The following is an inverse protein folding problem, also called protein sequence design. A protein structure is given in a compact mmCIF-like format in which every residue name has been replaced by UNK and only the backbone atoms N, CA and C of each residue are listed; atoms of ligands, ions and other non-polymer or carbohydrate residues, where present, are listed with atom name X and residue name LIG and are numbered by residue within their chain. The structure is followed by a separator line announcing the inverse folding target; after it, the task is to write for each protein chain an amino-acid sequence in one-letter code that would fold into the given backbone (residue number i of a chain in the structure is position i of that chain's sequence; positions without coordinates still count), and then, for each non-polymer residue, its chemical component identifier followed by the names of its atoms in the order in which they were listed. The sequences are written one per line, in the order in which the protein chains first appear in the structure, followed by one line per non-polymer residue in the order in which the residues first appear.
data_IF_685098184517
#
_entry.id   IF_685098184517
#
_cell.length_a   1.000
_cell.length_b   1.000
_cell.length_c   1.000
_cell.angle_alpha   90.00
_cell.angle_beta   90.00
_cell.angle_gamma   90.00
#
_symmetry.space_group_name_H-M   'P 1'
#
loop_
_entity.id
_entity.type
_entity.pdbx_description
1 polymer ?
#
# COMPACT_ATOMS: atom_id res chain seq x y z
N UNK A 1 14.09 -3.52 14.51
CA UNK A 1 12.91 -3.25 14.23
C UNK A 1 12.23 -1.57 13.69
N UNK A 2 12.38 -1.76 12.38
CA UNK A 2 12.05 -1.10 11.47
C UNK A 2 10.61 -1.00 10.99
N UNK A 3 9.41 -0.49 11.87
CA UNK A 3 7.94 -0.97 11.57
C UNK A 3 7.34 -0.24 10.42
N UNK A 4 7.31 -1.37 9.53
CA UNK A 4 6.42 -1.37 8.22
C UNK A 4 5.24 0.32 8.15
N UNK A 5 4.88 -0.10 9.20
CA UNK A 5 4.17 1.32 9.72
C UNK A 5 4.47 2.84 9.50
N UNK A 6 6.26 2.77 9.85
CA UNK A 6 6.73 4.14 9.73
C UNK A 6 7.02 4.78 8.57
N UNK A 7 6.76 3.59 6.96
CA UNK A 7 7.39 3.85 5.66
C UNK A 7 5.99 5.08 5.20
N UNK A 8 4.54 4.41 5.55
CA UNK A 8 3.32 5.14 5.15
C UNK A 8 3.02 6.71 5.73
N UNK A 9 3.52 6.99 6.99
CA UNK A 9 3.60 8.03 7.97
C UNK A 9 4.20 8.91 7.42
N UNK A 10 5.50 8.54 6.95
CA UNK A 10 7.00 9.23 6.23
C UNK A 10 6.65 10.12 5.01
N UNK A 11 6.20 8.95 4.43
CA UNK A 11 5.47 9.12 3.00
C UNK A 11 4.53 10.00 3.02
N UNK A 12 3.26 10.25 4.10
CA UNK A 12 2.49 11.05 4.07
C UNK A 12 2.66 12.47 4.85
N UNK A 13 3.68 12.87 5.16
CA UNK A 13 4.28 14.27 5.96
C UNK A 13 5.74 14.69 4.97
N UNK A 14 6.01 14.42 4.14
CA UNK A 14 7.22 14.56 3.29
C UNK A 14 6.56 14.54 2.08
N UNK A 15 5.83 14.00 1.41
CA UNK A 15 6.12 13.13 -0.07
C UNK A 15 6.84 12.94 -1.06
N UNK A 16 8.03 12.40 -1.03
CA UNK A 16 9.17 13.02 -1.05
C UNK A 16 9.41 12.78 -2.76
N UNK A 17 8.21 12.03 -3.06
CA UNK A 17 8.30 11.86 -4.75
C UNK A 17 7.33 13.20 -5.46
N UNK A 18 6.99 13.93 -4.97
CA UNK A 18 5.91 15.11 -5.18
C UNK A 18 4.85 14.71 -6.50
N UNK A 19 4.62 12.86 -6.07
CA UNK A 19 3.68 12.97 -7.05
C UNK A 19 2.28 12.18 -6.16
N UNK A 20 1.48 11.72 -6.87
CA UNK A 20 0.35 11.04 -6.24
C UNK A 20 0.71 9.86 -5.35
N UNK A 21 0.67 9.38 -4.61
CA UNK A 21 0.92 7.74 -3.48
C UNK A 21 -0.19 7.38 -3.48
N UNK A 22 -0.40 6.71 -3.91
CA UNK A 22 -1.54 5.51 -2.96
C UNK A 22 -1.21 4.47 -2.15
N UNK A 23 -1.95 4.62 -0.99
CA UNK A 23 -1.74 3.45 -0.02
C UNK A 23 -2.87 2.29 -0.34
N UNK A 24 -2.55 1.20 -0.53
CA UNK A 24 -2.92 0.12 -0.74
C UNK A 24 -3.11 -0.88 -0.17
N UNK A 25 -4.51 -1.69 0.42
CA UNK A 25 -5.11 -2.47 1.13
C UNK A 25 -5.50 -4.18 0.87
N UNK A 26 -4.19 -5.01 1.64
CA UNK A 26 -5.16 -6.29 1.42
C UNK A 26 -5.63 -7.08 2.38
N UNK A 27 -6.94 -7.01 2.80
CA UNK A 27 -7.06 -7.53 4.14
C UNK A 27 -6.65 -8.89 4.52
N UNK A 28 -6.36 -10.25 3.49
CA UNK A 28 -6.24 -11.33 3.25
C UNK A 28 -4.04 -11.73 3.67
N UNK A 29 -3.40 -10.39 3.58
CA UNK A 29 -2.18 -10.48 4.36
C UNK A 29 -1.71 -10.52 5.05
N UNK A 30 -0.84 -11.33 5.70
CA UNK A 30 -0.56 -11.58 6.63
C UNK A 30 -1.53 -12.83 8.09
N UNK A 31 -2.12 -13.50 6.98
CA UNK A 31 -2.49 -14.33 8.24
C UNK A 31 -4.15 -14.05 8.22
N UNK A 32 -4.19 -12.97 7.36
CA UNK A 32 -6.10 -12.28 7.20
C UNK A 32 -5.61 -11.57 8.30
N UNK A 33 -4.55 -10.93 8.58
CA UNK A 33 -4.61 -9.49 9.44
C UNK A 33 -4.63 -8.22 9.03
N UNK A 34 -4.41 -8.53 7.68
CA UNK A 34 -4.26 -7.22 6.47
C UNK A 34 -2.92 -6.57 6.14
N UNK A 35 -2.35 -6.12 5.15
CA UNK A 35 -1.18 -5.32 5.02
C UNK A 35 -1.33 -4.23 4.06
N UNK A 36 -0.72 -3.34 4.82
CA UNK A 36 -0.91 -1.86 3.44
C UNK A 36 1.04 -1.81 2.64
N UNK A 37 0.79 -1.16 1.56
CA UNK A 37 1.24 -1.12 0.74
C UNK A 37 0.86 0.49 -0.03
N UNK A 38 2.74 0.90 -0.44
CA UNK A 38 2.57 1.92 -1.23
C UNK A 38 2.71 1.68 -2.91
N UNK A 39 2.08 2.55 -3.49
CA UNK A 39 1.52 2.68 -5.01
C UNK A 39 1.70 3.76 -5.86
N UNK A 40 2.83 3.90 -6.98
CA UNK A 40 2.57 5.55 -7.48
C UNK A 40 1.17 5.09 -8.27
N UNK A 41 0.39 4.31 -8.93
CA UNK A 41 -0.45 3.60 -9.56
C UNK A 41 -1.87 3.60 -8.94
N UNK A 42 -2.75 3.77 -9.16
CA UNK A 42 -4.47 3.64 -8.91
C UNK A 42 -4.38 2.27 -8.81
N UNK A 43 -3.89 1.51 -10.41
CA UNK A 43 -4.46 0.19 -10.26
C UNK A 43 -3.91 -0.81 -9.14
N UNK A 44 -4.80 -1.67 -8.87
CA UNK A 44 -4.12 -2.84 -7.51
C UNK A 44 -3.05 -3.80 -8.23
N UNK A 45 -2.38 -4.20 -7.70
CA UNK A 45 -1.06 -4.57 -7.88
C UNK A 45 -0.58 -5.32 -6.79
N UNK A 46 -1.63 -6.52 -6.29
CA UNK A 46 -1.55 -6.91 -5.00
C UNK A 46 -0.05 -7.75 -5.12
N UNK A 47 0.39 -7.60 -4.11
CA UNK A 47 1.82 -7.84 -4.10
C UNK A 47 1.99 -9.22 -3.45
N UNK A 48 0.84 -9.53 -2.48
CA UNK A 48 1.15 -10.82 -1.41
C UNK A 48 0.77 -12.34 -2.18
N UNK A 49 -0.12 -12.24 -2.95
CA UNK A 49 -0.66 -13.36 -3.44
C UNK A 49 -0.23 -13.86 -5.15
N UNK A 50 0.37 -12.64 -6.22
CA UNK A 50 1.17 -13.09 -6.97
C UNK A 50 -0.30 -12.85 -7.64
N UNK A 51 -0.11 -13.26 -8.80
CA UNK A 51 -1.10 -13.05 -10.03
C UNK A 51 -2.58 -13.84 -9.72
N UNK A 52 -2.54 -14.36 -9.07
CA UNK A 52 -3.61 -15.49 -8.69
C UNK A 52 -5.23 -14.28 -8.09
N UNK A 53 -4.52 -13.18 -7.51
CA UNK A 53 -5.26 -12.15 -6.57
C UNK A 53 -4.43 -10.79 -7.18
N UNK A 54 -4.06 -10.87 -8.19
CA UNK A 54 -3.28 -9.50 -8.65
C UNK A 54 -3.78 -8.43 -8.88
N UNK A 55 -5.20 -8.12 -8.74
CA UNK A 55 -6.50 -7.37 -8.67
C UNK A 55 -6.97 -7.09 -6.99
N UNK A 56 -6.83 -7.76 -6.34
CA UNK A 56 -7.84 -7.78 -5.15
C UNK A 56 -6.89 -7.08 -4.09
N UNK A 57 -7.76 -6.14 -3.54
CA UNK A 57 -7.30 -5.15 -2.61
C UNK A 57 -8.11 -3.66 -3.04
N UNK A 58 -7.75 -2.80 -2.10
CA UNK A 58 -8.21 -1.32 -2.28
C UNK A 58 -7.42 -0.35 -1.94
N UNK A 59 -7.84 1.10 -2.55
CA UNK A 59 -6.92 1.83 -2.40
C UNK A 59 -8.06 2.53 -0.89
N UNK A 60 -6.33 2.82 0.37
CA UNK A 60 -7.69 3.50 1.50
C UNK A 60 -6.93 4.93 1.48
N UNK A 61 -6.05 5.58 0.94
CA UNK A 61 -5.57 6.42 0.78
C UNK A 61 -4.88 6.80 -0.19
N UNK A 62 -4.84 8.06 -0.55
CA UNK A 62 -4.52 9.26 -1.75
C UNK A 62 -3.39 10.05 -0.99
N UNK A 63 -2.53 10.20 -1.19
CA UNK A 63 -1.26 10.92 -0.71
C UNK A 63 -0.83 11.96 -1.45
N UNK A 64 -0.50 13.56 -1.61
CA UNK A 64 -0.55 14.79 -2.17
C UNK A 64 0.49 15.52 -1.88
#
# INVERSE_FOLDING_TARGET
MTNKANMIELTNTFNPLGETIYVQHCPMADNNKGADWLSSEKEIKNPYFGSSMLKCGEVTKEIK
#
